data_IF_332274731218
#
_entry.id   IF_332274731218
#
_cell.length_a   1.000
_cell.length_b   1.000
_cell.length_c   1.000
_cell.angle_alpha   90.00
_cell.angle_beta   90.00
_cell.angle_gamma   90.00
#
_symmetry.space_group_name_H-M   'P 1'
#
loop_
_entity.id
_entity.type
_entity.pdbx_description
1 polymer ?
#
# COMPACT_ATOMS: atom_id res chain seq x y z
N UNK A 1 4.83 3.48 -10.47
CA UNK A 1 6.13 3.31 -9.36
C UNK A 1 7.11 1.97 -9.76
N UNK A 2 8.43 2.74 -10.25
CA UNK A 2 9.22 1.23 -10.47
C UNK A 2 9.63 0.49 -9.10
N UNK A 3 9.93 -0.86 -9.37
CA UNK A 3 10.50 -1.88 -8.41
C UNK A 3 11.51 -1.10 -7.40
N UNK A 4 12.34 -0.23 -8.25
CA UNK A 4 13.70 0.22 -7.05
C UNK A 4 13.03 1.22 -6.11
N UNK A 5 12.08 2.37 -6.25
CA UNK A 5 11.62 3.08 -6.13
C UNK A 5 10.58 2.41 -4.81
N UNK A 6 10.04 1.18 -4.99
CA UNK A 6 9.16 0.46 -4.28
C UNK A 6 9.52 -0.26 -3.01
N UNK A 7 11.08 -0.66 -3.36
CA UNK A 7 12.08 -1.42 -2.80
C UNK A 7 12.50 -0.08 -1.70
N UNK A 8 12.82 0.88 -2.37
CA UNK A 8 13.41 1.99 -1.11
C UNK A 8 12.72 3.08 -0.59
N UNK A 9 10.67 2.20 -0.79
CA UNK A 9 9.84 2.72 0.34
C UNK A 9 10.19 2.35 1.86
N UNK A 10 11.00 1.03 1.79
CA UNK A 10 11.34 0.69 3.15
C UNK A 10 12.16 1.86 4.00
N UNK A 11 12.41 2.57 3.48
CA UNK A 11 13.35 3.67 4.46
C UNK A 11 12.70 4.23 5.27
N UNK A 12 11.29 4.99 4.74
CA UNK A 12 10.47 5.65 5.35
C UNK A 12 9.30 4.51 5.98
N UNK A 13 9.06 3.31 5.17
CA UNK A 13 8.26 2.70 5.90
C UNK A 13 8.78 2.02 7.81
N UNK A 14 10.15 1.70 7.43
CA UNK A 14 10.78 1.39 9.04
C UNK A 14 10.62 2.45 10.10
N UNK A 15 10.84 3.54 9.50
CA UNK A 15 11.15 4.68 10.75
C UNK A 15 9.71 4.99 10.83
N UNK A 16 8.37 5.24 10.35
CA UNK A 16 7.45 5.83 10.96
C UNK A 16 6.12 4.32 11.33
N UNK A 17 5.98 3.08 10.45
CA UNK A 17 5.73 1.65 11.44
C UNK A 17 6.47 1.93 12.86
N UNK A 18 5.45 1.10 13.60
CA UNK A 18 5.85 0.76 14.76
C UNK A 18 6.89 -0.45 15.04
N UNK A 19 7.77 -0.78 15.99
CA UNK A 19 8.55 -2.10 15.84
C UNK A 19 7.82 -3.29 15.51
N UNK A 20 7.23 -3.54 16.65
CA UNK A 20 6.11 -4.81 16.48
C UNK A 20 4.63 -3.95 15.90
N UNK A 21 4.83 -4.65 14.24
CA UNK A 21 3.79 -4.20 13.63
C UNK A 21 3.49 -5.23 12.28
N UNK A 22 2.15 -5.05 11.74
CA UNK A 22 1.92 -6.18 10.64
C UNK A 22 2.12 -4.85 9.03
N UNK A 23 2.38 -5.91 8.00
CA UNK A 23 1.96 -5.33 6.80
C UNK A 23 1.44 -5.90 6.33
N UNK A 24 0.31 -5.73 5.35
CA UNK A 24 -0.39 -5.92 4.27
C UNK A 24 -0.33 -5.58 3.21
N UNK A 25 -0.05 -6.54 2.08
CA UNK A 25 0.47 -5.92 0.87
C UNK A 25 -0.11 -6.67 -0.03
N UNK A 26 -0.72 -5.83 -0.83
CA UNK A 26 -1.55 -6.82 -2.45
C UNK A 26 -0.71 -6.89 -3.28
N UNK A 27 -0.67 -8.27 -3.64
CA UNK A 27 0.09 -8.64 -5.43
C UNK A 27 -1.12 -9.49 -5.86
N UNK A 28 -0.35 -9.25 -6.89
CA UNK A 28 -1.08 -10.45 -8.25
C UNK A 28 -0.42 -11.50 -8.10
N UNK A 29 -0.41 -12.38 -8.80
CA UNK A 29 0.14 -13.97 -9.00
C UNK A 29 1.72 -13.95 -9.77
N UNK A 30 1.45 -12.86 -10.54
CA UNK A 30 2.73 -12.40 -11.29
C UNK A 30 3.73 -11.65 -10.44
N UNK A 31 3.10 -11.06 -9.67
CA UNK A 31 3.95 -10.04 -8.57
C UNK A 31 4.49 -10.75 -6.88
N UNK A 32 4.03 -11.68 -6.79
CA UNK A 32 4.21 -12.62 -5.71
C UNK A 32 5.77 -12.20 -5.40
N UNK A 33 6.90 -12.81 -6.13
CA UNK A 33 8.31 -12.55 -5.88
C UNK A 33 8.69 -11.47 -5.49
N UNK A 34 8.61 -10.33 -6.35
CA UNK A 34 8.57 -8.68 -5.86
C UNK A 34 8.25 -8.60 -4.23
N UNK A 35 6.71 -8.80 -4.22
CA UNK A 35 6.39 -8.74 -3.00
C UNK A 35 6.82 -9.09 -1.88
N UNK A 36 7.21 -10.30 -2.15
CA UNK A 36 8.10 -11.51 -1.01
C UNK A 36 9.31 -10.15 -0.63
N UNK A 37 10.04 -9.69 -1.57
CA UNK A 37 11.44 -8.79 -1.66
C UNK A 37 10.71 -7.44 -1.12
N UNK A 38 9.80 -7.03 -1.33
CA UNK A 38 9.07 -5.95 -0.68
C UNK A 38 9.03 -5.79 0.73
N UNK A 39 8.20 -6.94 1.26
CA UNK A 39 8.12 -7.60 2.39
C UNK A 39 9.61 -6.83 3.13
N UNK A 40 10.56 -8.02 2.26
CA UNK A 40 11.76 -7.95 3.28
C UNK A 40 12.48 -6.59 3.43
N UNK A 41 12.58 -6.00 2.25
CA UNK A 41 12.97 -4.44 2.26
C UNK A 41 12.28 -3.61 3.21
N UNK A 42 11.32 -3.89 3.90
CA UNK A 42 10.20 -2.81 4.55
C UNK A 42 10.32 -3.61 5.74
N UNK A 43 11.38 -4.61 5.94
CA UNK A 43 11.65 -5.20 7.69
C UNK A 43 10.70 -6.19 8.21
N UNK A 44 9.71 -7.10 7.22
CA UNK A 44 8.55 -7.80 7.38
C UNK A 44 8.79 -8.81 6.90
N UNK A 45 8.92 -9.66 8.17
CA UNK A 45 9.28 -11.35 7.78
C UNK A 45 7.66 -11.66 6.97
N UNK A 46 7.71 -12.39 5.82
CA UNK A 46 6.37 -12.89 5.28
C UNK A 46 5.67 -14.28 6.05
N UNK A 47 5.04 -14.22 6.49
CA UNK A 47 3.52 -15.27 7.45
C UNK A 47 2.80 -16.29 6.59
N UNK A 48 2.06 -15.22 6.19
CA UNK A 48 0.58 -15.65 5.48
C UNK A 48 0.29 -14.90 4.27
N UNK A 49 -0.77 -15.61 3.58
CA UNK A 49 -1.78 -15.02 2.61
C UNK A 49 -3.28 -14.78 2.66
N UNK A 50 -3.91 -14.06 2.11
CA UNK A 50 -5.05 -13.90 2.33
C UNK A 50 -5.71 -13.66 0.58
N UNK A 51 -6.16 -14.85 0.28
CA UNK A 51 -6.76 -14.67 -1.49
C UNK A 51 -8.18 -14.29 -1.76
N UNK A 52 -8.32 -12.96 -2.27
CA UNK A 52 -9.82 -12.93 -2.56
C UNK A 52 -9.92 -13.56 -3.99
N UNK A 53 -11.05 -14.26 -3.89
CA UNK A 53 -11.53 -15.26 -4.64
C UNK A 53 -12.30 -14.46 -5.60
N UNK A 54 -12.69 -14.54 -7.00
CA UNK A 54 -13.26 -13.82 -8.18
C UNK A 54 -14.14 -14.80 -8.94
N UNK A 55 -15.12 -14.22 -9.31
CA UNK A 55 -15.78 -15.08 -10.33
C UNK A 55 -15.91 -15.19 -11.17
N UNK A 56 -14.70 -14.38 -11.80
CA UNK A 56 -13.90 -14.91 -13.30
C UNK A 56 -12.83 -14.90 -13.80
N UNK A 57 -12.51 -15.06 -14.75
CA UNK A 57 -11.06 -15.52 -14.84
C UNK A 57 -10.35 -14.63 -15.32
N UNK A 58 -8.98 -13.88 -15.27
CA UNK A 58 -8.12 -13.09 -15.57
C UNK A 58 -6.75 -13.68 -16.16
N UNK A 59 -5.68 -13.03 -16.76
CA UNK A 59 -5.16 -13.22 -17.40
C UNK A 59 -4.01 -14.03 -16.81
N UNK A 60 -2.98 -15.17 -17.28
CA UNK A 60 -2.40 -15.52 -17.06
C UNK A 60 -1.88 -16.47 -17.90
N UNK A 61 -0.53 -16.68 -17.83
CA UNK A 61 -0.04 -17.84 -18.70
C UNK A 61 0.16 -19.57 -18.32
N UNK A 62 0.11 -20.20 -17.30
CA UNK A 62 0.06 -21.20 -17.23
C UNK A 62 -1.01 -21.46 -16.71
N UNK A 63 -1.98 -20.99 -15.16
CA UNK A 63 -3.15 -20.71 -14.98
C UNK A 63 -4.04 -19.97 -15.20
N UNK A 64 -4.78 -19.82 -15.90
CA UNK A 64 -6.27 -18.78 -15.49
C UNK A 64 -6.38 -18.02 -14.07
N UNK A 65 -5.96 -16.96 -14.07
CA UNK A 65 -5.86 -15.89 -12.64
C UNK A 65 -7.39 -16.30 -12.14
N UNK A 66 -7.94 -16.53 -10.88
CA UNK A 66 -8.93 -16.14 -10.55
C UNK A 66 -9.31 -15.26 -9.36
N UNK A 67 -8.54 -14.95 -8.71
CA UNK A 67 -8.44 -13.69 -8.12
C UNK A 67 -6.93 -12.51 -7.59
N UNK A 68 -6.80 -12.10 -6.17
CA UNK A 68 -5.82 -11.28 -6.00
C UNK A 68 -5.44 -11.73 -4.79
N UNK A 69 -4.27 -11.96 -4.16
CA UNK A 69 -3.14 -12.01 -3.27
C UNK A 69 -2.93 -10.63 -1.93
N UNK A 70 -3.46 -11.03 -1.29
CA UNK A 70 -2.46 -10.26 0.10
C UNK A 70 -1.60 -10.42 1.45
N UNK A 71 -0.31 -10.60 1.05
CA UNK A 71 0.83 -11.15 1.26
C UNK A 71 0.65 -10.20 3.21
N UNK A 72 0.94 -11.69 3.96
CA UNK A 72 0.85 -10.86 5.52
C UNK A 72 2.31 -10.61 6.14
N UNK A 73 2.85 -9.82 6.15
CA UNK A 73 4.35 -9.69 6.42
C UNK A 73 3.98 -8.73 8.61
N UNK A 74 4.90 -9.64 9.12
CA UNK A 74 5.26 -9.20 10.50
C UNK A 74 6.47 -8.90 10.82
N UNK A 75 6.61 -7.96 11.85
CA UNK A 75 7.83 -7.28 12.14
C UNK A 75 8.33 -7.54 13.84
N UNK A 76 9.12 -7.57 14.57
CA UNK A 76 9.34 -7.43 15.60
C UNK A 76 8.91 -8.80 16.31
N UNK A 77 9.28 -8.68 17.62
CA UNK A 77 9.67 -9.98 18.29
C UNK A 77 8.04 -9.86 19.19
N UNK A 78 7.06 -9.00 19.79
CA UNK A 78 6.25 -8.66 20.35
C UNK A 78 4.82 -8.88 19.22
N UNK A 79 4.74 -8.67 18.29
CA UNK A 79 3.87 -8.67 17.37
C UNK A 79 2.89 -9.95 17.22
N UNK A 80 1.63 -10.47 17.88
CA UNK A 80 0.73 -10.82 18.10
C UNK A 80 -0.85 -10.67 16.95
N UNK A 81 -1.16 -11.77 16.70
CA UNK A 81 -2.39 -11.78 16.25
C UNK A 81 -3.33 -12.03 17.29
N UNK A 82 -4.49 -10.86 17.24
CA UNK A 82 -5.47 -11.06 18.05
C UNK A 82 -6.41 -11.93 17.91
N UNK A 83 -7.30 -12.29 16.55
CA UNK A 83 -8.09 -13.14 16.00
C UNK A 83 -7.92 -13.95 15.17
N UNK A 84 -7.57 -15.27 15.68
CA UNK A 84 -7.21 -16.02 14.71
C UNK A 84 -8.27 -17.03 13.80
N UNK A 85 -9.53 -17.03 14.20
CA UNK A 85 -10.46 -17.63 13.19
C UNK A 85 -11.09 -16.62 11.96
N UNK A 86 -10.36 -16.88 11.35
CA UNK A 86 -10.27 -15.80 9.97
C UNK A 86 -9.94 -16.56 8.85
N UNK A 87 -11.40 -17.31 7.77
CA UNK A 87 -10.29 -18.24 6.79
C UNK A 87 -8.92 -16.71 5.88
N UNK A 88 -8.15 -17.99 5.33
CA UNK A 88 -7.24 -16.89 4.30
C UNK A 88 -7.93 -16.84 2.99
N UNK A 89 -8.85 -16.84 2.56
CA UNK A 89 -9.69 -16.59 1.96
C UNK A 89 -10.92 -16.00 2.03
N UNK A 90 -11.65 -15.46 0.60
CA UNK A 90 -12.52 -15.02 0.15
C UNK A 90 -13.74 -14.18 -0.69
N UNK A 91 -14.89 -14.82 -0.89
CA UNK A 91 -15.44 -13.85 -1.99
C UNK A 91 -15.40 -12.66 -1.83
N UNK A 92 -15.80 -11.53 -2.50
CA UNK A 92 -15.90 -10.26 -2.48
C UNK A 92 -16.40 -9.49 -3.45
N UNK A 93 -17.57 -8.93 -3.44
CA UNK A 93 -18.23 -8.23 -4.81
C UNK A 93 -17.00 -7.58 -5.73
N UNK A 94 -17.02 -7.52 -6.90
CA UNK A 94 -16.08 -7.00 -7.86
C UNK A 94 -16.80 -5.81 -8.00
N UNK A 95 -15.66 -4.83 -7.17
CA UNK A 95 -15.76 -3.12 -7.72
C UNK A 95 -14.89 -2.63 -9.20
N UNK A 96 -15.05 -1.04 -8.76
CA UNK A 96 -14.48 -0.84 -9.95
C UNK A 96 -12.89 -0.84 -10.08
N UNK A 97 -12.12 -0.41 -11.20
CA UNK A 97 -10.88 -1.22 -12.02
C UNK A 97 -10.07 -0.93 -10.32
N UNK A 98 -9.29 -2.38 -10.66
CA UNK A 98 -8.05 -1.93 -8.95
C UNK A 98 -8.66 -1.64 -7.65
N UNK A 99 -9.89 -1.91 -7.42
CA UNK A 99 -10.40 -1.39 -6.30
C UNK A 99 -10.57 -2.42 -5.30
N UNK A 100 -9.94 -2.53 -4.27
CA UNK A 100 -10.00 -3.62 -3.35
C UNK A 100 -10.87 -3.62 -2.57
N UNK A 101 -11.76 -4.86 -2.04
CA UNK A 101 -12.75 -4.72 -0.84
C UNK A 101 -12.31 -4.58 0.37
N UNK A 102 -13.56 -3.57 0.34
CA UNK A 102 -13.68 -2.40 1.62
C UNK A 102 -13.62 -3.66 2.73
N UNK A 103 -14.23 -4.67 2.60
CA UNK A 103 -14.14 -5.69 4.09
C UNK A 103 -13.02 -5.80 4.53
N UNK A 104 -11.88 -5.67 3.93
CA UNK A 104 -10.47 -6.32 3.71
C UNK A 104 -10.43 -5.00 5.22
N UNK A 105 -10.53 -4.03 5.01
CA UNK A 105 -10.26 -3.22 6.26
C UNK A 105 -10.21 -3.67 8.05
N UNK A 106 -11.43 -4.09 7.85
CA UNK A 106 -12.43 -4.76 9.14
C UNK A 106 -11.66 -5.87 9.61
N UNK A 107 -11.15 -6.48 8.86
CA UNK A 107 -10.37 -7.75 8.53
C UNK A 107 -9.35 -8.01 9.29
N UNK A 108 -8.44 -7.08 8.44
CA UNK A 108 -6.89 -6.62 9.04
C UNK A 108 -7.44 -6.21 10.38
N UNK A 109 -7.97 -4.64 10.59
CA UNK A 109 -8.65 -4.42 12.32
C UNK A 109 -9.00 -5.45 13.23
N UNK A 110 -9.42 -6.67 12.94
CA UNK A 110 -9.82 -7.67 13.78
C UNK A 110 -8.39 -8.57 14.25
N UNK A 111 -8.17 -8.60 13.02
CA UNK A 111 -6.88 -9.13 13.02
C UNK A 111 -5.89 -8.93 13.64
N UNK A 112 -5.71 -7.98 13.71
CA UNK A 112 -4.80 -6.75 14.72
C UNK A 112 -5.23 -6.30 16.02
N UNK A 113 -6.33 -6.64 15.97
CA UNK A 113 -7.42 -6.29 17.34
C UNK A 113 -6.91 -4.94 17.86
N UNK A 114 -7.32 -4.14 16.34
CA UNK A 114 -7.25 -2.25 16.27
C UNK A 114 -8.39 -1.95 17.11
N UNK A 115 -8.31 -1.22 17.55
CA UNK A 115 -9.04 -0.08 18.80
C UNK A 115 -8.58 1.41 18.07
N UNK A 116 -9.56 2.61 18.43
CA UNK A 116 -9.39 3.89 18.77
C UNK A 116 -7.57 4.22 18.41
N UNK A 117 -6.83 3.81 19.61
CA UNK A 117 -5.63 3.71 19.85
C UNK A 117 -4.67 3.58 19.08
N UNK A 118 -5.20 2.68 17.98
CA UNK A 118 -3.80 1.89 17.02
C UNK A 118 -3.89 2.56 15.88
N UNK A 119 -2.79 2.95 15.87
CA UNK A 119 -2.11 3.21 14.50
C UNK A 119 -1.98 2.75 13.23
N UNK A 120 -2.36 2.84 12.21
CA UNK A 120 -3.10 2.28 10.92
C UNK A 120 -2.56 3.24 9.72
N UNK A 121 -1.85 2.91 8.64
CA UNK A 121 -1.64 3.67 7.62
C UNK A 121 -1.42 2.89 5.70
N UNK A 122 -2.49 3.58 5.37
CA UNK A 122 -2.89 2.72 4.05
C UNK A 122 -1.80 3.58 2.91
N UNK A 123 -1.34 2.48 2.43
CA UNK A 123 -0.17 3.33 0.94
C UNK A 123 -0.74 3.26 -0.24
N UNK A 124 -0.67 4.11 -1.37
CA UNK A 124 -1.18 4.17 -2.17
C UNK A 124 -2.85 4.44 -2.32
N UNK A 125 -3.36 4.84 -1.26
CA UNK A 125 -4.69 4.93 -1.36
C UNK A 125 -5.33 5.78 -2.31
N UNK A 126 -6.42 5.95 -2.58
CA UNK A 126 -7.22 6.50 -2.99
C UNK A 126 -8.13 7.52 -3.05
N UNK A 127 -8.57 7.17 -1.64
CA UNK A 127 -9.70 7.78 -0.98
C UNK A 127 -9.29 7.45 0.99
N UNK A 128 -10.17 8.39 1.58
CA UNK A 128 -9.93 7.39 2.70
C UNK A 128 -10.58 6.00 3.28
N UNK A 129 -9.64 5.99 4.48
CA UNK A 129 -10.25 4.35 4.36
C UNK A 129 -11.68 4.19 5.03
N UNK A 130 -12.00 2.93 4.44
CA UNK A 130 -13.92 2.79 4.84
C UNK A 130 -14.00 2.10 6.11
N UNK A 131 -13.30 2.95 7.43
CA UNK A 131 -13.60 2.76 9.00
C UNK A 131 -13.84 3.81 9.39
N UNK A 132 -14.22 3.49 10.94
CA UNK A 132 -14.41 4.62 11.52
C UNK A 132 -13.42 4.30 12.73
N UNK A 133 -12.02 3.75 12.32
CA UNK A 133 -10.55 3.66 13.33
C UNK A 133 -10.21 4.75 12.52
N UNK A 134 -8.68 4.86 13.45
CA UNK A 134 -7.72 6.49 12.80
C UNK A 134 -6.60 5.34 11.60
N UNK A 135 -7.16 5.74 10.45
CA UNK A 135 -6.50 5.49 9.45
C UNK A 135 -5.51 6.76 9.01
N UNK A 136 -3.88 6.71 9.01
CA UNK A 136 -3.17 7.76 7.94
C UNK A 136 -3.28 6.72 6.76
N UNK A 137 -3.55 7.77 5.93
CA UNK A 137 -2.91 7.59 4.30
C UNK A 137 -1.72 8.38 3.38
N UNK A 138 -1.71 7.84 2.66
CA UNK A 138 -0.64 8.32 1.94
C UNK A 138 -0.92 7.95 0.35
N UNK A 139 -0.71 8.60 -0.63
CA UNK A 139 -1.19 7.99 -1.98
C UNK A 139 -1.48 9.54 -2.92
N UNK A 140 -1.43 9.46 -4.25
CA UNK A 140 -1.12 10.25 -5.71
C UNK A 140 -2.69 10.95 -5.64
N UNK A 141 -3.67 10.28 -5.65
CA UNK A 141 -5.42 10.79 -5.82
C UNK A 141 -5.88 11.17 -4.32
N UNK A 142 -5.43 11.54 -3.40
CA UNK A 142 -6.01 11.89 -2.36
C UNK A 142 -5.33 13.62 -2.41
N UNK A 143 -6.42 14.37 -2.04
CA UNK A 143 -6.65 16.08 -1.84
C UNK A 143 -5.99 16.18 -0.54
N UNK A 144 -5.11 17.53 -1.18
CA UNK A 144 -4.45 18.12 0.70
C UNK A 144 -5.08 18.63 1.56
N UNK A 145 -6.95 18.88 1.15
CA UNK A 145 -7.66 19.04 2.36
C UNK A 145 -7.44 18.01 2.91
N UNK A 146 -7.41 16.48 2.50
CA UNK A 146 -7.97 15.01 3.54
C UNK A 146 -6.98 14.96 4.60
N UNK A 147 -7.65 15.30 5.53
CA UNK A 147 -7.35 15.51 7.23
C UNK A 147 -6.00 14.66 7.55
N UNK A 148 -6.42 12.84 7.20
CA UNK A 148 -5.80 11.18 7.23
C UNK A 148 -4.24 11.63 6.26
N UNK A 149 -4.25 12.43 5.44
CA UNK A 149 -3.12 12.38 4.68
C UNK A 149 -1.71 12.72 5.49
N UNK A 150 -0.71 12.11 5.49
CA UNK A 150 0.81 11.96 5.94
C UNK A 150 1.70 12.34 4.58
N UNK A 151 2.72 12.41 5.01
CA UNK A 151 3.53 13.17 3.89
C UNK A 151 5.10 12.68 4.18
N UNK A 152 5.33 12.16 2.93
CA UNK A 152 6.48 10.93 2.94
C UNK A 152 7.80 11.76 1.97
N UNK A 153 7.22 13.37 1.69
CA UNK A 153 8.60 14.13 1.05
C UNK A 153 9.88 13.78 1.55
N UNK A 154 10.01 14.11 3.22
CA UNK A 154 11.26 13.74 3.52
C UNK A 154 12.18 12.29 2.80
N UNK A 155 11.68 11.44 2.63
CA UNK A 155 12.01 10.31 1.88
C UNK A 155 11.91 10.55 0.48
N UNK A 156 11.55 11.91 0.00
CA UNK A 156 11.35 11.48 -1.61
C UNK A 156 10.12 11.03 -2.14
N UNK A 157 9.61 10.57 -1.81
CA UNK A 157 8.20 10.19 -2.02
C UNK A 157 7.22 11.54 -1.70
N UNK A 158 7.15 12.66 -2.84
CA UNK A 158 6.12 13.59 -2.49
C UNK A 158 4.57 12.84 -3.18
N UNK A 159 3.80 13.13 -3.18
CA UNK A 159 2.15 13.03 -3.72
C UNK A 159 1.47 14.63 -4.02
N UNK A 160 0.71 14.71 -4.60
CA UNK A 160 0.37 16.12 -5.37
C UNK A 160 -0.61 16.70 -3.90
N UNK A 161 -1.23 15.95 -3.29
CA UNK A 161 -1.39 16.49 -1.62
C UNK A 161 -0.48 17.13 -0.86
N UNK A 162 0.70 16.65 -1.09
CA UNK A 162 1.68 17.59 -0.57
C UNK A 162 1.82 19.10 -0.60
N UNK A 163 1.46 19.24 -1.83
CA UNK A 163 1.51 20.73 -2.40
C UNK A 163 -0.42 21.32 -2.68
N UNK A 164 -0.28 22.46 -1.52
CA UNK A 164 -1.90 23.31 -1.84
C UNK A 164 -2.04 23.44 -3.09
N UNK A 165 -3.33 23.39 -3.19
CA UNK A 165 -3.54 23.86 -4.55
C UNK A 165 -3.37 25.46 -4.97
N UNK A 166 -2.36 25.71 -6.15
CA UNK A 166 -1.76 26.76 -6.20
C UNK A 166 -0.53 27.09 -6.26
N UNK A 167 0.33 26.10 -5.69
CA UNK A 167 1.66 25.64 -5.33
C UNK A 167 2.35 25.25 -7.19
N UNK A 168 2.46 26.27 -8.00
CA UNK A 168 2.65 25.87 -9.27
C UNK A 168 4.09 24.58 -9.15
N UNK A 169 3.75 23.20 -9.76
CA UNK A 169 4.99 22.48 -10.52
C UNK A 169 5.79 23.27 -11.22
N UNK A 170 7.28 23.73 -11.15
CA UNK A 170 7.93 24.10 -11.54
C UNK A 170 8.65 22.86 -12.56
N UNK A 171 8.17 23.00 -13.85
CA UNK A 171 8.47 21.82 -14.65
C UNK A 171 10.27 22.16 -15.03
N UNK A 172 11.28 21.44 -14.58
CA UNK A 172 12.50 21.28 -15.10
C UNK A 172 12.85 21.75 -16.30
N UNK A 173 14.41 22.75 -16.62
CA UNK A 173 14.12 22.96 -17.51
C UNK A 173 15.10 22.37 -18.59
N UNK A 174 13.83 22.00 -19.27
CA UNK A 174 15.00 21.78 -21.10
C UNK A 174 15.78 22.43 -21.29
N UNK A 175 17.03 22.67 -20.66
CA UNK A 175 18.35 23.16 -21.38
C UNK A 175 18.43 22.73 -22.78
N UNK A 176 17.82 23.71 -23.81
CA UNK A 176 17.65 24.01 -25.23
C UNK A 176 18.80 24.49 -25.72
N UNK A 177 20.30 24.42 -25.61
CA UNK A 177 21.56 24.85 -26.08
C UNK A 177 21.52 24.64 -27.49
N UNK A 178 20.91 25.89 -28.09
CA UNK A 178 21.10 26.39 -29.52
C UNK A 178 22.54 26.73 -29.96
N UNK A 179 23.85 25.83 -30.10
CA UNK A 179 25.10 26.65 -30.52
C UNK A 179 24.73 26.46 -32.26
N UNK A 180 24.71 27.93 -32.67
CA UNK A 180 24.59 29.14 -34.09
C UNK A 180 26.37 29.03 -33.57
N UNK A 181 27.53 28.72 -34.95
CA UNK A 181 28.28 28.85 -35.41
C UNK A 181 28.80 28.58 -36.46
N UNK A 182 28.09 29.08 -37.58
CA UNK A 182 29.19 29.53 -39.21
C UNK A 182 28.34 27.92 -40.39
#
# INVERSE_FOLDING_TARGET
>A
MSDKRLLGLGSAVREIAAENSFCFLWVTAATVPLGLEVLKAWGYDYKNFYFWAKGRFTLGNTFRNAGELMLLGMRGKGTRVAFKSQPNWGFHALQSHSTKPQELHLMVERLVGANEDTKMLELFARRPAPSRLNWDIWGNEIPSSEPSLISLVKWGYPVPGDHPAGAGLVSGDETSTTESKR
#
